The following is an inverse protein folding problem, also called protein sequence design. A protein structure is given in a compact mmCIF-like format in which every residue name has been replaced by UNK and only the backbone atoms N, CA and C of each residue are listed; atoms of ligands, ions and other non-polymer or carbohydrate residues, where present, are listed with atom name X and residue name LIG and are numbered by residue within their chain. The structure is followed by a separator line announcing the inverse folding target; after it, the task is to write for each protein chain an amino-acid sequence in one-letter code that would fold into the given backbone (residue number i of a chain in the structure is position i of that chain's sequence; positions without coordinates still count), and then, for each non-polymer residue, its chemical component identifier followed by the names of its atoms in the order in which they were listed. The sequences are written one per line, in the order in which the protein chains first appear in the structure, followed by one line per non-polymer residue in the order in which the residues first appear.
data_IF_540728154217
#
_entry.id   IF_540728154217
#
_cell.length_a   1.000
_cell.length_b   1.000
_cell.length_c   1.000
_cell.angle_alpha   90.00
_cell.angle_beta   90.00
_cell.angle_gamma   90.00
#
_symmetry.space_group_name_H-M   'P 1'
#
loop_
_entity.id
_entity.type
_entity.pdbx_description
1 polymer ?
#
# COMPACT_ATOMS: atom_id res chain seq x y z
N UNK A 1 -18.23 38.92 18.36
CA UNK A 1 -18.73 37.28 18.14
C UNK A 1 -19.63 37.63 16.81
N UNK A 2 -19.63 36.59 15.83
CA UNK A 2 -20.70 36.36 15.33
C UNK A 2 -22.13 36.53 15.63
N UNK A 3 -22.64 37.58 14.87
CA UNK A 3 -24.50 37.39 15.69
C UNK A 3 -25.16 36.78 14.96
N UNK A 4 -24.51 36.15 13.64
CA UNK A 4 -25.86 35.41 12.74
C UNK A 4 -25.15 34.24 12.35
N UNK A 5 -25.80 33.40 12.88
CA UNK A 5 -25.42 31.74 11.86
C UNK A 5 -26.43 31.53 10.74
N UNK A 6 -25.91 30.67 9.78
CA UNK A 6 -26.74 29.99 9.05
C UNK A 6 -26.46 28.43 9.16
N UNK A 7 -27.59 27.72 9.11
CA UNK A 7 -27.63 26.39 9.26
C UNK A 7 -27.69 26.00 7.77
N UNK A 8 -27.22 24.65 7.64
CA UNK A 8 -26.62 24.15 6.53
C UNK A 8 -27.81 22.82 6.17
N UNK A 9 -28.76 23.18 5.20
CA UNK A 9 -29.86 21.89 4.82
C UNK A 9 -28.42 20.76 4.17
N UNK A 10 -29.66 19.81 3.97
CA UNK A 10 -28.91 18.73 3.23
C UNK A 10 -28.12 18.78 1.85
N UNK A 11 -28.86 19.87 1.24
CA UNK A 11 -28.40 20.42 -0.36
C UNK A 11 -26.86 21.28 -0.32
N UNK A 12 -26.49 21.60 1.00
CA UNK A 12 -25.68 22.22 0.76
C UNK A 12 -24.30 21.59 1.55
N UNK A 13 -24.36 20.75 2.02
CA UNK A 13 -23.44 20.02 2.07
C UNK A 13 -23.32 18.76 1.06
N UNK A 14 -22.16 18.41 0.64
CA UNK A 14 -21.39 17.49 -0.11
C UNK A 14 -20.06 16.60 0.33
N UNK A 15 -20.22 15.22 0.62
CA UNK A 15 -19.56 14.62 0.76
C UNK A 15 -18.98 13.78 -0.55
N UNK A 16 -17.76 14.03 -0.83
CA UNK A 16 -16.73 13.03 -1.64
C UNK A 16 -15.93 12.59 -1.82
N UNK A 17 -15.57 11.45 -1.94
CA UNK A 17 -14.45 10.39 -1.79
C UNK A 17 -13.48 10.29 -2.89
N UNK A 18 -12.52 10.89 -2.83
CA UNK A 18 -11.30 10.81 -3.85
C UNK A 18 -10.02 10.02 -3.55
N UNK A 19 -9.83 9.33 -4.52
CA UNK A 19 -8.74 8.30 -4.51
C UNK A 19 -7.75 8.98 -5.43
N UNK A 20 -6.65 9.26 -4.49
CA UNK A 20 -4.97 9.71 -4.72
C UNK A 20 -4.44 8.50 -5.30
N UNK A 21 -3.21 8.26 -6.46
CA UNK A 21 -2.56 6.96 -6.89
C UNK A 21 -1.01 7.78 -6.75
N UNK A 22 -0.36 7.29 -6.07
CA UNK A 22 1.41 7.98 -6.11
C UNK A 22 1.87 6.34 -6.72
N UNK A 23 3.17 6.47 -7.90
CA UNK A 23 3.71 5.51 -8.08
C UNK A 23 5.16 5.51 -7.32
N UNK A 24 5.18 3.98 -6.98
CA UNK A 24 6.19 3.71 -6.15
C UNK A 24 6.76 2.37 -6.88
N UNK A 25 7.93 3.51 -7.48
CA UNK A 25 9.00 2.43 -7.73
C UNK A 25 10.06 2.26 -6.96
N UNK A 26 10.17 0.86 -6.76
CA UNK A 26 11.40 0.57 -5.65
C UNK A 26 12.66 -0.76 -6.41
N UNK A 27 13.45 0.25 -7.22
CA UNK A 27 14.82 -0.63 -8.15
C UNK A 27 15.62 -1.70 -7.41
N UNK A 28 15.74 -2.92 -8.02
CA UNK A 28 16.54 -4.08 -7.76
C UNK A 28 18.23 -3.51 -6.98
N UNK A 29 18.53 -2.06 -7.35
CA UNK A 29 19.79 -1.66 -6.65
C UNK A 29 19.47 -1.26 -5.23
N UNK A 30 18.28 -0.64 -5.03
CA UNK A 30 18.00 -0.59 -3.88
C UNK A 30 17.69 -1.25 -3.06
N UNK A 31 17.21 -2.52 -3.25
CA UNK A 31 17.14 -3.93 -2.72
C UNK A 31 18.33 -5.16 -2.69
N UNK A 32 19.53 -4.94 -3.33
CA UNK A 32 20.64 -5.26 -3.30
C UNK A 32 22.46 -4.90 -4.18
N UNK A 33 21.69 -3.78 -4.91
CA UNK A 33 23.17 -3.07 -5.56
C UNK A 33 23.86 -1.87 -5.09
N UNK A 34 22.84 -0.88 -4.40
CA UNK A 34 23.42 0.56 -4.16
C UNK A 34 24.40 0.71 -3.29
N UNK A 35 24.14 0.11 -1.62
CA UNK A 35 25.14 0.18 -0.60
C UNK A 35 25.78 -1.26 -0.61
N UNK A 36 26.96 -1.75 -1.52
CA UNK A 36 27.24 -2.65 -1.60
C UNK A 36 28.60 -2.13 -1.00
N UNK A 37 28.74 -2.91 0.24
CA UNK A 37 30.01 -2.77 0.68
C UNK A 37 30.78 -4.30 1.41
N UNK A 38 31.27 -4.39 2.44
CA UNK A 38 31.64 -5.89 3.20
C UNK A 38 30.25 -6.49 3.66
N UNK A 39 29.37 -5.61 3.85
CA UNK A 39 27.94 -5.69 4.51
C UNK A 39 26.97 -4.92 3.65
N UNK A 40 25.84 -5.15 3.20
CA UNK A 40 25.23 -4.40 2.80
C UNK A 40 24.25 -3.93 3.87
N UNK A 41 24.68 -2.40 3.54
CA UNK A 41 24.60 -1.42 5.05
C UNK A 41 22.79 -0.62 5.46
N UNK A 42 22.30 -1.07 3.98
CA UNK A 42 20.86 -0.84 4.20
C UNK A 42 20.16 -2.05 4.37
N UNK A 43 20.77 -3.28 4.61
CA UNK A 43 20.04 -4.57 5.04
C UNK A 43 19.69 -5.07 6.19
N UNK A 44 19.24 -5.02 7.13
CA UNK A 44 19.05 -5.81 8.46
C UNK A 44 18.78 -6.82 8.74
N UNK A 45 19.32 -7.73 9.29
CA UNK A 45 19.04 -8.77 9.52
C UNK A 45 19.37 -8.92 11.14
N UNK A 46 18.43 -9.61 12.01
CA UNK A 46 18.14 -9.63 13.10
C UNK A 46 18.52 -10.89 13.62
N UNK A 47 19.00 -10.70 15.07
CA UNK A 47 20.13 -11.97 15.69
C UNK A 47 18.62 -12.81 16.00
N UNK A 48 17.23 -13.04 15.93
CA UNK A 48 16.72 -13.95 16.09
C UNK A 48 16.11 -14.96 14.65
N UNK A 49 16.88 -14.34 13.73
CA UNK A 49 16.60 -14.93 12.06
C UNK A 49 15.79 -15.35 11.83
N UNK A 50 14.62 -14.57 11.56
CA UNK A 50 13.54 -14.52 11.19
C UNK A 50 13.05 -14.04 9.80
N UNK A 51 13.51 -12.81 9.55
CA UNK A 51 13.20 -11.89 8.41
C UNK A 51 14.18 -11.08 8.46
N UNK A 52 14.51 -10.71 7.40
CA UNK A 52 15.06 -9.41 6.81
C UNK A 52 14.37 -8.27 6.49
N UNK A 53 15.35 -6.87 7.16
CA UNK A 53 14.40 -5.75 6.51
C UNK A 53 15.12 -4.93 5.36
N UNK A 54 14.88 -4.47 4.37
CA UNK A 54 15.43 -3.65 3.38
C UNK A 54 14.57 -2.04 3.90
N UNK A 55 15.77 -0.78 3.63
CA UNK A 55 15.96 0.12 4.04
C UNK A 55 16.06 1.33 2.90
N UNK A 56 16.08 2.05 2.75
CA UNK A 56 15.94 3.20 1.27
C UNK A 56 17.36 3.93 1.54
N UNK A 57 17.86 3.79 2.77
CA UNK A 57 19.44 4.29 2.97
C UNK A 57 20.14 3.16 4.42
N UNK A 58 21.40 3.68 4.62
CA UNK A 58 21.63 2.78 5.32
C UNK A 58 21.27 2.31 7.06
N UNK A 59 20.83 1.21 6.93
CA UNK A 59 19.80 1.02 8.29
C UNK A 59 20.06 1.73 9.63
N UNK A 60 20.88 2.29 9.78
CA UNK A 60 21.88 3.06 11.19
C UNK A 60 21.63 4.64 10.88
N UNK A 61 21.71 5.03 9.55
CA UNK A 61 21.10 6.69 9.75
C UNK A 61 19.45 6.84 10.16
N UNK A 62 19.55 8.13 10.58
CA UNK A 62 18.46 9.01 11.26
C UNK A 62 17.40 8.75 10.19
N UNK A 63 17.74 9.12 8.91
CA UNK A 63 17.02 9.32 7.63
C UNK A 63 16.53 7.99 7.03
N UNK A 64 16.89 7.24 7.53
CA UNK A 64 16.47 5.26 6.65
C UNK A 64 15.22 4.95 6.59
N UNK A 65 13.97 4.84 6.25
CA UNK A 65 13.27 4.55 6.03
C UNK A 65 12.40 3.14 6.06
N UNK A 66 12.10 2.47 6.53
CA UNK A 66 11.76 0.90 6.02
C UNK A 66 10.78 0.56 5.08
N UNK A 67 11.47 0.10 4.19
CA UNK A 67 10.75 -0.18 2.59
C UNK A 67 9.99 -1.56 3.04
N UNK A 68 10.44 -2.62 3.31
CA UNK A 68 9.68 -3.92 3.31
C UNK A 68 10.85 -5.26 4.15
N UNK A 69 10.10 -6.01 4.27
CA UNK A 69 10.25 -7.44 5.10
C UNK A 69 10.10 -8.37 4.67
N UNK A 70 11.41 -9.40 4.10
CA UNK A 70 11.25 -10.54 3.62
C UNK A 70 11.88 -11.54 4.65
N UNK A 71 10.52 -12.58 4.68
CA UNK A 71 10.85 -13.89 5.15
C UNK A 71 10.52 -15.37 4.45
N UNK A 72 10.17 -16.19 4.85
CA UNK A 72 10.07 -17.22 4.50
C UNK A 72 9.94 -18.36 5.47
N UNK A 73 8.37 -19.23 4.87
CA UNK A 73 7.71 -20.21 5.86
C UNK A 73 6.94 -21.40 4.85
N UNK A 74 7.03 -22.22 5.95
CA UNK A 74 6.43 -23.90 4.71
C UNK A 74 5.35 -24.29 5.60
N UNK A 75 4.27 -25.17 5.34
CA UNK A 75 2.98 -25.68 6.26
C UNK A 75 4.04 -26.94 6.74
N UNK A 76 3.22 -27.48 7.24
CA UNK A 76 3.87 -28.65 8.49
C UNK A 76 3.52 -30.02 7.63
N UNK A 77 2.75 -30.14 7.00
CA UNK A 77 2.42 -31.76 6.09
C UNK A 77 2.93 -30.77 4.71
N UNK A 78 4.00 -30.29 4.39
CA UNK A 78 4.55 -30.27 2.99
C UNK A 78 5.18 -31.94 2.66
N UNK A 79 5.52 -32.01 1.45
CA UNK A 79 5.90 -33.33 0.51
C UNK A 79 7.05 -33.10 0.98
N UNK A 80 7.81 -31.69 1.20
CA UNK A 80 8.99 -31.96 0.80
C UNK A 80 9.78 -32.30 2.76
N UNK A 81 8.99 -32.51 4.12
CA UNK A 81 9.22 -32.52 5.52
C UNK A 81 9.53 -34.09 5.55
N UNK A 82 8.44 -35.00 4.34
CA UNK A 82 8.22 -36.79 4.15
C UNK A 82 10.01 -37.01 3.11
N UNK A 83 10.66 -36.24 2.52
CA UNK A 83 11.57 -36.65 1.37
C UNK A 83 12.72 -35.88 2.66
N UNK A 84 13.26 -36.93 3.43
CA UNK A 84 14.98 -36.35 3.85
C UNK A 84 16.18 -36.67 3.18
N UNK A 85 16.25 -35.17 2.61
CA UNK A 85 17.59 -34.97 1.69
C UNK A 85 18.61 -34.44 2.80
N UNK A 86 18.07 -34.24 4.15
CA UNK A 86 19.05 -33.87 5.51
C UNK A 86 18.75 -34.59 6.81
N UNK A 87 19.52 -34.81 7.30
CA UNK A 87 19.04 -35.60 8.57
C UNK A 87 18.36 -35.08 9.97
N UNK A 88 18.69 -33.41 9.64
CA UNK A 88 17.73 -32.63 10.54
C UNK A 88 17.50 -31.22 9.66
N UNK A 89 16.12 -30.92 9.74
CA UNK A 89 15.67 -29.44 9.01
C UNK A 89 15.91 -28.42 10.08
N UNK A 90 16.61 -27.25 9.15
CA UNK A 90 17.09 -26.06 9.97
C UNK A 90 15.86 -25.03 10.13
N UNK A 91 15.12 -24.60 11.33
CA UNK A 91 14.60 -24.22 11.78
C UNK A 91 13.40 -24.33 10.90
N UNK A 92 12.85 -25.59 11.43
CA UNK A 92 11.34 -25.88 11.16
C UNK A 92 10.15 -25.38 11.73
N UNK A 93 10.57 -25.45 13.09
CA UNK A 93 9.49 -24.81 13.58
C UNK A 93 9.01 -23.40 13.50
N UNK A 94 9.99 -22.50 13.53
CA UNK A 94 9.93 -21.22 12.97
C UNK A 94 9.34 -21.38 12.00
N UNK A 95 9.89 -21.81 10.70
CA UNK A 95 8.89 -21.95 9.25
C UNK A 95 7.85 -22.35 9.12
N UNK A 96 7.41 -23.16 10.04
CA UNK A 96 6.10 -23.28 10.49
C UNK A 96 5.06 -22.51 11.02
N UNK A 97 6.12 -21.61 12.46
CA UNK A 97 5.01 -20.66 12.91
C UNK A 97 4.98 -19.68 11.94
N UNK A 98 5.91 -19.19 11.45
CA UNK A 98 5.73 -17.99 10.20
C UNK A 98 4.63 -18.17 9.20
N UNK A 99 4.32 -19.34 8.62
CA UNK A 99 3.63 -20.07 7.79
C UNK A 99 1.94 -19.69 7.94
N UNK A 100 2.31 -20.24 9.62
CA UNK A 100 0.44 -20.40 10.30
C UNK A 100 0.57 -18.98 10.46
N UNK A 101 1.37 -18.21 11.09
CA UNK A 101 0.74 -16.42 11.65
C UNK A 101 0.80 -15.65 10.18
N UNK A 102 1.22 -15.75 8.86
CA UNK A 102 0.56 -15.22 7.86
C UNK A 102 -0.62 -15.97 7.39
N UNK A 103 -1.00 -17.06 7.47
CA UNK A 103 -2.59 -17.52 7.24
C UNK A 103 -3.27 -16.89 7.81
N UNK A 104 -3.13 -16.98 8.96
CA UNK A 104 -4.14 -16.58 10.57
C UNK A 104 -4.31 -15.01 10.09
N UNK A 105 -3.64 -14.19 9.43
CA UNK A 105 -3.80 -12.69 8.94
C UNK A 105 -4.11 -12.72 7.81
N UNK A 106 -3.77 -13.39 6.88
CA UNK A 106 -4.50 -13.39 5.11
C UNK A 106 -5.40 -14.47 5.11
N UNK A 107 -5.55 -15.77 5.66
CA UNK A 107 -6.92 -16.82 5.43
C UNK A 107 -7.60 -17.24 6.24
N UNK A 108 -9.27 -16.54 5.57
CA UNK A 108 -9.82 -16.96 7.02
C UNK A 108 -9.24 -18.68 7.31
N UNK A 109 -10.14 -19.08 8.76
CA UNK A 109 -10.07 -20.01 9.45
C UNK A 109 -11.24 -20.94 8.82
N UNK A 110 -11.01 -22.36 8.60
CA UNK A 110 -11.99 -23.23 8.31
C UNK A 110 -12.99 -23.14 9.09
N UNK A 111 -14.01 -24.13 8.81
CA UNK A 111 -15.52 -24.50 9.32
C UNK A 111 -15.02 -24.80 10.92
N UNK A 112 -14.03 -25.58 11.06
CA UNK A 112 -13.74 -26.15 12.28
C UNK A 112 -12.75 -25.22 13.63
N UNK A 113 -12.51 -24.11 12.88
CA UNK A 113 -11.81 -22.58 13.55
C UNK A 113 -10.19 -23.19 13.28
N UNK A 114 -10.14 -24.15 12.36
CA UNK A 114 -8.38 -24.51 12.29
C UNK A 114 -8.08 -23.32 10.80
N UNK A 115 -6.16 -23.45 11.13
CA UNK A 115 -5.60 -22.47 10.31
C UNK A 115 -5.69 -23.22 8.78
N UNK A 116 -6.22 -22.08 7.86
CA UNK A 116 -6.15 -22.87 6.61
C UNK A 116 -4.82 -22.93 5.82
N UNK A 117 -4.07 -23.61 4.53
CA UNK A 117 -3.01 -23.14 3.77
C UNK A 117 -3.96 -22.20 2.99
N UNK A 118 -3.27 -21.53 2.16
CA UNK A 118 -3.02 -20.43 0.99
C UNK A 118 -3.28 -21.10 -0.37
N UNK A 119 -4.81 -21.27 -0.58
CA UNK A 119 -5.07 -21.48 -1.89
C UNK A 119 -4.38 -21.04 -3.44
N UNK A 120 -3.67 -21.73 -4.10
CA UNK A 120 -3.28 -21.32 -5.11
C UNK A 120 -4.30 -20.47 -5.77
N UNK A 121 -5.86 -20.78 -6.39
CA UNK A 121 -6.59 -20.50 -7.07
C UNK A 121 -7.41 -18.99 -6.46
N UNK A 122 -7.48 -18.83 -5.04
CA UNK A 122 -7.89 -18.04 -4.21
C UNK A 122 -9.13 -18.67 -3.69
N UNK A 123 -9.55 -20.16 -3.86
CA UNK A 123 -10.76 -20.40 -3.39
C UNK A 123 -10.68 -21.29 -2.24
N UNK A 124 -10.54 -21.09 -0.84
CA UNK A 124 -10.93 -21.72 0.12
C UNK A 124 -12.04 -22.06 0.29
N UNK A 125 -12.82 -22.27 -0.46
CA UNK A 125 -13.90 -23.58 0.23
C UNK A 125 -14.16 -24.29 -0.84
N UNK A 126 -13.55 -24.35 -2.13
CA UNK A 126 -13.07 -25.55 -3.10
C UNK A 126 -11.95 -26.50 -2.53
N UNK A 127 -12.00 -28.02 -2.59
CA UNK A 127 -10.71 -28.01 -2.45
C UNK A 127 -9.54 -27.65 -3.63
N UNK A 128 -8.03 -27.69 -3.59
CA UNK A 128 -7.30 -27.39 -4.55
C UNK A 128 -6.12 -27.42 -4.68
N UNK A 129 -4.83 -27.15 -5.30
CA UNK A 129 -3.66 -27.11 -5.37
C UNK A 129 -3.18 -25.88 -4.40
N UNK A 130 -2.67 -26.16 -2.90
CA UNK A 130 -2.45 -25.38 -2.03
C UNK A 130 -0.84 -24.92 -1.74
N UNK A 131 -0.48 -23.77 -1.74
CA UNK A 131 1.31 -23.28 -1.46
C UNK A 131 1.30 -23.74 -0.28
N UNK A 132 2.36 -24.84 -0.62
CA UNK A 132 2.97 -25.61 0.84
C UNK A 132 4.19 -24.68 1.15
N UNK A 133 4.70 -23.66 0.31
CA UNK A 133 6.33 -23.20 0.84
C UNK A 133 6.27 -21.82 0.42
N UNK A 134 6.35 -21.14 0.84
CA UNK A 134 6.09 -19.52 0.61
C UNK A 134 7.02 -18.69 0.95
N UNK A 135 7.50 -17.75 0.18
CA UNK A 135 8.02 -16.30 0.32
C UNK A 135 7.29 -14.79 1.35
N UNK A 136 7.24 -14.24 2.00
CA UNK A 136 6.38 -12.94 2.48
C UNK A 136 7.30 -12.01 2.80
N UNK A 137 6.55 -10.95 1.71
CA UNK A 137 6.84 -9.58 1.72
C UNK A 137 6.24 -8.40 2.28
N UNK A 138 6.62 -8.16 3.21
CA UNK A 138 5.61 -6.88 3.63
C UNK A 138 5.89 -5.66 3.58
N UNK A 139 5.28 -4.72 2.71
CA UNK A 139 5.55 -3.49 2.74
C UNK A 139 4.74 -2.45 3.59
N UNK A 140 6.07 -1.39 3.95
CA UNK A 140 5.81 -0.27 5.08
C UNK A 140 5.09 0.67 4.56
N UNK A 141 4.08 0.57 5.59
CA UNK A 141 3.17 1.66 5.25
C UNK A 141 2.94 3.37 4.86
N UNK A 142 4.88 3.53 5.27
CA UNK A 142 4.76 4.40 4.37
C UNK A 142 4.61 4.15 3.09
N UNK A 143 5.16 3.14 2.13
CA UNK A 143 4.57 3.36 0.84
C UNK A 143 3.34 3.20 0.52
N UNK A 144 2.49 1.66 0.70
CA UNK A 144 1.44 1.86 0.51
C UNK A 144 0.20 2.43 1.26
N UNK A 145 0.46 3.47 1.77
CA UNK A 145 -0.83 4.35 2.39
C UNK A 145 -1.83 3.55 2.94
N UNK A 146 -3.09 3.67 2.27
CA UNK A 146 -4.53 2.74 2.32
C UNK A 146 -4.40 1.60 2.04
N UNK A 147 -3.93 1.34 0.78
CA UNK A 147 -3.97 0.30 -0.02
C UNK A 147 -2.75 0.14 -1.58
N UNK A 148 -2.32 -1.01 -2.16
CA UNK A 148 -1.81 -1.06 -2.87
C UNK A 148 -3.29 -0.99 -4.14
N UNK A 149 -2.69 -0.25 -5.55
CA UNK A 149 -4.08 -0.28 -6.12
C UNK A 149 -3.87 -1.74 -7.19
N UNK A 150 -4.82 -2.29 -7.30
CA UNK A 150 -5.52 -3.51 -7.66
C UNK A 150 -5.17 -2.89 -9.21
N UNK A 151 -4.30 -4.36 -9.81
CA UNK A 151 -4.46 -4.72 -11.37
C UNK A 151 -3.35 -3.76 -11.88
N UNK A 152 -2.30 -3.34 -10.99
CA UNK A 152 -1.21 -2.41 -11.30
C UNK A 152 0.00 -2.78 -10.69
N UNK A 153 0.00 -3.94 -9.48
CA UNK A 153 1.19 -4.00 -9.08
C UNK A 153 2.45 -5.48 -10.05
N UNK A 154 3.25 -5.08 -10.23
CA UNK A 154 4.32 -5.60 -10.85
C UNK A 154 5.30 -5.73 -9.82
N UNK A 155 6.68 -7.02 -9.95
CA UNK A 155 7.40 -7.89 -9.53
C UNK A 155 8.16 -8.38 -10.29
N UNK A 156 9.44 -7.63 -10.66
CA UNK A 156 10.24 -8.47 -11.57
C UNK A 156 11.58 -9.42 -11.27
N UNK A 157 11.67 -10.43 -11.55
CA UNK A 157 12.89 -11.17 -10.15
C UNK A 157 13.58 -12.27 -11.31
N UNK A 158 14.60 -12.62 -11.17
CA UNK A 158 15.89 -13.35 -11.68
C UNK A 158 15.07 -14.47 -11.42
N UNK A 159 14.51 -15.70 -12.45
CA UNK A 159 14.07 -17.32 -11.54
C UNK A 159 14.62 -18.08 -12.19
N UNK A 160 15.01 -19.30 -11.84
CA UNK A 160 15.86 -20.51 -12.88
C UNK A 160 14.80 -21.14 -13.71
N UNK A 161 15.04 -21.05 -14.47
CA UNK A 161 14.36 -22.70 -15.41
C UNK A 161 15.64 -23.22 -16.31
N UNK A 162 15.67 -24.64 -15.21
CA UNK A 162 16.05 -25.87 -16.07
C UNK A 162 15.96 -25.60 -17.64
N UNK A 163 17.32 -25.77 -18.11
CA UNK A 163 17.34 -25.90 -19.47
C UNK A 163 17.35 -24.55 -20.38
N UNK A 164 17.20 -23.71 -19.92
CA UNK A 164 18.03 -22.26 -20.50
C UNK A 164 19.42 -21.67 -20.55
N UNK A 165 20.01 -23.13 -21.59
CA UNK A 165 21.21 -22.19 -21.94
C UNK A 165 20.81 -21.27 -23.28
N UNK A 166 19.66 -20.90 -23.25
CA UNK A 166 18.89 -20.25 -24.66
C UNK A 166 18.67 -18.94 -24.33
N UNK A 167 18.47 -18.43 -22.64
CA UNK A 167 17.93 -17.72 -22.11
C UNK A 167 18.96 -16.06 -22.33
N UNK A 168 18.22 -15.34 -23.60
CA UNK A 168 19.04 -14.17 -23.66
C UNK A 168 19.69 -13.87 -22.54
N UNK A 169 21.06 -14.03 -22.34
CA UNK A 169 22.03 -13.03 -21.10
C UNK A 169 21.66 -11.89 -21.12
N UNK A 170 21.22 -11.03 -20.48
CA UNK A 170 21.71 -9.38 -20.55
C UNK A 170 23.37 -8.86 -21.00
N UNK A 171 23.46 -8.30 -21.33
CA UNK A 171 25.10 -7.81 -21.73
C UNK A 171 26.19 -8.51 -20.18
N UNK A 172 25.14 -8.11 -19.19
CA UNK A 172 26.16 -8.26 -17.75
C UNK A 172 25.86 -9.95 -17.74
N UNK A 173 25.47 -10.88 -18.23
CA UNK A 173 24.96 -11.74 -18.33
C UNK A 173 24.08 -12.51 -17.09
N UNK A 174 23.21 -11.46 -17.01
CA UNK A 174 22.16 -12.71 -15.92
C UNK A 174 20.80 -12.85 -16.81
N UNK A 175 20.13 -13.60 -16.20
CA UNK A 175 18.72 -14.58 -17.00
C UNK A 175 17.85 -12.98 -17.42
N UNK A 176 17.19 -13.08 -18.23
CA UNK A 176 16.16 -12.16 -18.31
C UNK A 176 14.97 -12.31 -16.66
N UNK A 177 14.85 -11.11 -16.53
CA UNK A 177 13.95 -11.18 -15.31
C UNK A 177 12.51 -11.78 -15.77
N UNK A 178 11.71 -12.57 -15.12
CA UNK A 178 10.30 -12.42 -14.92
C UNK A 178 9.38 -11.86 -14.25
N UNK A 179 8.55 -11.22 -15.18
CA UNK A 179 7.47 -10.24 -14.50
C UNK A 179 6.57 -10.61 -13.85
N UNK A 180 5.80 -10.74 -12.65
CA UNK A 180 5.07 -11.16 -11.89
C UNK A 180 3.52 -10.19 -11.87
N UNK A 181 2.22 -9.93 -11.51
CA UNK A 181 1.57 -9.10 -11.32
C UNK A 181 0.42 -9.75 -11.21
N UNK A 182 -0.50 -8.81 -10.90
CA UNK A 182 -1.85 -9.48 -10.52
C UNK A 182 -2.27 -9.03 -11.62
N UNK A 183 -2.53 -9.41 -12.66
CA UNK A 183 -3.18 -9.18 -14.22
C UNK A 183 -4.58 -9.55 -13.99
N UNK A 184 -5.53 -8.72 -14.37
CA UNK A 184 -6.71 -8.87 -14.18
C UNK A 184 -7.51 -8.55 -12.96
N UNK A 185 -6.80 -8.46 -12.31
CA UNK A 185 -6.75 -7.76 -11.04
C UNK A 185 -7.96 -6.70 -10.39
N UNK A 186 -8.07 -5.86 -11.57
CA UNK A 186 -9.09 -4.62 -11.94
C UNK A 186 -10.72 -5.28 -11.45
N UNK A 187 -10.64 -6.68 -12.13
CA UNK A 187 -12.29 -7.10 -12.42
C UNK A 187 -12.01 -8.35 -11.30
N UNK A 188 -11.47 -8.86 -11.17
CA UNK A 188 -11.15 -10.92 -10.45
C UNK A 188 -10.16 -10.57 -9.36
N UNK A 189 -10.58 -9.24 -8.44
CA UNK A 189 -9.93 -9.64 -7.28
C UNK A 189 -10.81 -10.67 -5.99
N UNK A 190 -9.90 -10.91 -5.06
CA UNK A 190 -11.03 -11.98 -3.92
C UNK A 190 -11.18 -11.00 -2.77
N UNK A 191 -12.22 -11.66 -2.23
CA UNK A 191 -12.92 -10.51 -1.14
C UNK A 191 -13.07 -11.42 0.31
N UNK A 192 -12.47 -12.84 -0.55
CA UNK A 192 -12.77 -13.95 1.06
C UNK A 192 -11.56 -14.14 1.91
N UNK A 193 -10.56 -12.91 2.20
CA UNK A 193 -9.87 -12.66 3.29
C UNK A 193 -10.35 -11.80 4.38
N UNK A 194 -9.83 -12.23 5.72
CA UNK A 194 -10.24 -11.30 7.00
C UNK A 194 -9.35 -9.79 6.73
N UNK A 195 -8.21 -9.73 6.56
CA UNK A 195 -7.88 -8.58 5.69
C UNK A 195 -8.30 -7.79 4.81
N UNK A 196 -8.68 -7.91 4.12
CA UNK A 196 -9.26 -7.30 3.11
C UNK A 196 -8.91 -7.66 1.81
N UNK A 197 -9.22 -7.00 0.74
CA UNK A 197 -9.27 -7.92 -0.85
C UNK A 197 -7.40 -7.97 -1.71
N UNK A 198 -7.63 -8.91 -1.82
CA UNK A 198 -6.31 -9.75 -2.86
C UNK A 198 -6.34 -10.25 -4.07
N UNK A 199 -4.84 -9.68 -5.00
CA UNK A 199 -5.28 -10.12 -6.31
C UNK A 199 -4.75 -11.27 -6.22
N UNK A 200 -4.64 -12.67 -7.31
CA UNK A 200 -3.97 -13.46 -7.70
C UNK A 200 -2.88 -13.02 -8.49
N UNK A 201 -1.46 -13.40 -8.53
CA UNK A 201 -0.20 -12.72 -8.84
C UNK A 201 0.51 -14.20 -9.95
N UNK A 202 0.50 -13.78 -11.18
CA UNK A 202 0.55 -14.67 -12.25
C UNK A 202 1.74 -14.40 -13.05
N UNK A 203 2.84 -14.86 -13.39
CA UNK A 203 3.71 -14.81 -14.72
C UNK A 203 3.05 -13.70 -15.99
N UNK A 204 3.39 -12.66 -16.19
CA UNK A 204 3.48 -12.03 -17.87
C UNK A 204 2.70 -12.74 -18.39
N UNK A 205 3.31 -14.03 -18.96
CA UNK A 205 2.94 -15.13 -20.12
C UNK A 205 1.81 -15.94 -19.58
N UNK A 206 1.61 -16.17 -18.53
CA UNK A 206 0.48 -16.55 -17.82
C UNK A 206 -0.87 -16.32 -18.11
N UNK A 207 -2.13 -17.48 -18.29
CA UNK A 207 -3.81 -16.70 -18.60
C UNK A 207 -3.81 -16.85 -17.37
N UNK A 208 -4.26 -15.32 -16.80
CA UNK A 208 -5.00 -15.03 -15.36
C UNK A 208 -6.56 -14.87 -15.32
N UNK A 209 -6.56 -15.55 -16.88
CA UNK A 209 -8.32 -15.84 -16.01
C UNK A 209 -8.18 -17.56 -15.75
N UNK A 210 -7.28 -17.93 -15.78
CA UNK A 210 -6.84 -19.54 -15.30
C UNK A 210 -6.17 -19.68 -13.90
N UNK A 211 -7.05 -19.36 -13.10
CA UNK A 211 -6.27 -19.05 -11.25
C UNK A 211 -5.46 -20.31 -11.16
N UNK A 212 -5.75 -21.50 -11.65
CA UNK A 212 -4.87 -22.32 -11.39
C UNK A 212 -3.49 -21.98 -11.92
N UNK A 213 -2.76 -21.33 -12.19
CA UNK A 213 -1.88 -20.59 -12.66
C UNK A 213 -1.31 -19.43 -12.15
N UNK A 214 -1.57 -19.57 -10.92
CA UNK A 214 -1.02 -18.48 -9.87
C UNK A 214 -0.20 -18.40 -9.57
N UNK A 215 1.54 -17.85 -8.61
CA UNK A 215 2.06 -17.98 -8.07
C UNK A 215 2.10 -17.48 -6.80
N UNK A 216 1.05 -17.04 -6.39
CA UNK A 216 1.00 -15.88 -5.08
C UNK A 216 -0.19 -15.45 -5.04
N UNK A 217 -0.29 -14.66 -3.75
CA UNK A 217 -1.62 -13.33 -3.58
C UNK A 217 -0.98 -12.29 -2.91
N UNK A 218 -1.47 -10.90 -3.24
CA UNK A 218 -0.82 -9.54 -3.25
C UNK A 218 -2.37 -8.94 -2.20
N UNK A 219 -2.46 -8.79 -0.71
CA UNK A 219 -3.40 -8.55 -0.25
C UNK A 219 -3.11 -6.87 -0.38
N UNK A 220 -4.12 -6.02 -0.74
CA UNK A 220 -3.88 -4.84 -0.81
C UNK A 220 -3.93 -3.73 0.08
N UNK A 221 -4.54 -3.88 1.11
CA UNK A 221 -5.11 -3.09 2.38
C UNK A 221 -3.80 -3.31 3.33
N UNK A 222 -3.02 -4.95 3.38
CA UNK A 222 -2.25 -5.30 4.14
C UNK A 222 -1.28 -5.32 3.60
N UNK A 223 -0.81 -4.65 2.76
CA UNK A 223 0.78 -4.57 1.76
C UNK A 223 1.12 -5.72 2.07
N UNK A 224 0.78 -7.31 1.75
CA UNK A 224 1.52 -8.40 2.25
C UNK A 224 1.44 -9.16 0.49
N UNK A 225 2.64 -9.15 0.10
CA UNK A 225 3.00 -10.25 -1.19
C UNK A 225 3.13 -11.75 -0.01
N UNK A 226 2.65 -12.45 -1.13
CA UNK A 226 2.60 -13.77 -0.80
C UNK A 226 3.35 -14.76 -2.20
N UNK A 227 4.59 -15.48 -1.98
CA UNK A 227 4.88 -15.72 -3.17
C UNK A 227 5.10 -17.15 -2.74
N UNK A 228 4.14 -18.39 -4.12
CA UNK A 228 4.73 -19.52 -3.60
C UNK A 228 6.24 -19.99 -3.72
N UNK A 229 7.12 -20.78 -3.49
CA UNK A 229 8.92 -21.20 -3.81
C UNK A 229 8.37 -21.99 -5.16
N UNK A 230 7.22 -22.43 -5.72
CA UNK A 230 7.18 -23.07 -7.09
C UNK A 230 7.47 -21.92 -8.43
N UNK A 231 7.53 -20.58 -8.02
CA UNK A 231 8.06 -19.75 -9.23
C UNK A 231 9.86 -20.16 -9.69
N UNK A 232 10.17 -20.46 -8.69
CA UNK A 232 11.51 -21.30 -8.66
C UNK A 232 11.37 -22.14 -9.26
N UNK A 233 11.81 -23.02 -10.82
CA UNK A 233 11.12 -24.29 -11.34
C UNK A 233 12.10 -25.21 -10.77
N UNK A 234 13.45 -24.67 -10.51
CA UNK A 234 14.51 -26.50 -9.93
C UNK A 234 15.11 -25.52 -8.58
N UNK A 235 15.89 -24.60 -9.12
CA UNK A 235 17.08 -24.01 -7.95
C UNK A 235 16.67 -22.43 -7.07
N UNK A 236 16.95 -22.68 -6.17
CA UNK A 236 16.32 -21.37 -5.72
C UNK A 236 18.24 -20.50 -5.59
N UNK A 237 18.30 -19.65 -6.46
CA UNK A 237 19.19 -19.25 -7.08
C UNK A 237 20.64 -19.87 -7.77
N UNK A 238 21.19 -19.68 -9.08
CA UNK A 238 22.14 -20.23 -9.79
C UNK A 238 23.16 -19.67 -9.26
N UNK A 239 23.77 -20.47 -7.95
CA UNK A 239 25.63 -20.38 -8.13
C UNK A 239 26.03 -20.19 -9.19
N UNK A 240 26.71 -19.38 -9.96
CA UNK A 240 26.89 -19.11 -11.57
C UNK A 240 27.15 -18.07 -12.51
N UNK A 241 26.39 -17.49 -11.78
CA UNK A 241 26.33 -15.54 -12.81
C UNK A 241 26.84 -14.70 -11.33
N UNK A 242 28.04 -14.04 -12.31
CA UNK A 242 28.87 -13.64 -10.98
C UNK A 242 27.60 -12.08 -10.28
N UNK A 243 28.13 -12.26 -8.69
CA UNK A 243 26.94 -12.07 -8.07
C UNK A 243 26.30 -12.87 -6.98
N UNK A 244 26.50 -14.21 -6.64
CA UNK A 244 25.58 -15.17 -6.00
C UNK A 244 26.18 -13.91 -4.56
N UNK A 245 25.30 -13.80 -4.02
CA UNK A 245 25.32 -13.22 -2.12
C UNK A 245 26.09 -13.61 -1.21
N UNK A 246 26.56 -13.15 -0.59
CA UNK A 246 27.22 -13.69 0.65
C UNK A 246 26.45 -14.11 1.75
N UNK A 247 26.34 -15.62 2.57
CA UNK A 247 25.46 -16.05 3.01
C UNK A 247 24.01 -16.18 2.71
N UNK A 248 24.00 -16.28 1.41
CA UNK A 248 22.75 -17.03 0.44
C UNK A 248 23.06 -18.66 0.65
N UNK A 249 21.70 -19.19 0.49
CA UNK A 249 21.41 -20.24 0.32
C UNK A 249 21.44 -20.72 -1.16
N UNK A 250 21.98 -21.94 -1.94
CA UNK A 250 22.04 -22.49 -3.63
C UNK A 250 21.87 -23.73 -3.51
N UNK A 251 20.80 -23.87 -4.72
CA UNK A 251 20.74 -25.24 -5.06
C UNK A 251 18.73 -25.37 -5.00
N UNK A 252 18.41 -27.20 -5.19
CA UNK A 252 16.87 -26.87 -5.93
C UNK A 252 16.52 -26.35 -4.45
N UNK A 253 15.07 -25.59 -4.88
CA UNK A 253 14.12 -25.17 -3.75
C UNK A 253 13.94 -26.10 -2.44
N UNK A 254 13.65 -27.56 -2.74
CA UNK A 254 13.22 -27.90 -1.94
C UNK A 254 14.68 -28.20 -0.81
N UNK A 255 15.94 -28.84 -1.22
CA UNK A 255 17.15 -28.31 -0.58
C UNK A 255 16.84 -27.00 0.49
N UNK A 256 17.02 -25.91 -0.45
CA UNK A 256 16.83 -24.74 0.35
C UNK A 256 16.25 -24.53 1.74
N UNK A 257 14.72 -24.76 1.63
CA UNK A 257 13.95 -24.94 2.35
C UNK A 257 14.19 -25.82 3.32
N UNK A 258 15.14 -26.79 3.46
CA UNK A 258 15.41 -27.67 4.14
C UNK A 258 16.14 -27.37 4.78
N UNK A 259 17.54 -27.18 4.18
CA UNK A 259 18.65 -26.95 4.78
C UNK A 259 19.23 -25.06 5.19
N UNK A 260 18.46 -24.33 4.65
CA UNK A 260 18.94 -22.81 4.80
C UNK A 260 18.10 -22.32 6.20
N UNK A 261 18.67 -21.01 6.80
CA UNK A 261 18.43 -20.53 7.49
C UNK A 261 17.62 -19.09 7.04
N UNK A 262 16.30 -19.11 7.59
CA UNK A 262 15.18 -17.89 6.96
C UNK A 262 16.19 -16.91 6.09
N UNK A 263 16.75 -16.32 7.34
CA UNK A 263 17.58 -14.95 6.72
C UNK A 263 18.29 -15.40 5.49
N UNK A 264 18.86 -16.83 5.05
CA UNK A 264 19.42 -17.37 3.71
C UNK A 264 18.60 -17.12 2.59
N UNK A 265 17.22 -17.90 3.16
CA UNK A 265 16.28 -17.56 2.04
C UNK A 265 15.68 -16.08 1.39
N UNK A 266 15.61 -15.36 2.76
CA UNK A 266 15.23 -14.37 2.45
C UNK A 266 16.11 -13.39 1.33
N UNK A 267 17.23 -13.38 2.00
CA UNK A 267 18.61 -13.22 0.72
C UNK A 267 18.75 -13.69 -0.38
N UNK A 268 18.34 -14.50 -0.39
CA UNK A 268 18.49 -15.60 -1.89
C UNK A 268 17.21 -14.52 -2.94
N UNK A 269 16.06 -14.91 -1.87
CA UNK A 269 14.76 -13.78 -2.58
C UNK A 269 15.41 -12.64 -2.61
N UNK A 270 16.04 -11.59 -2.10
CA UNK A 270 16.11 -10.38 -2.12
C UNK A 270 17.14 -10.20 -3.36
N UNK A 271 18.33 -10.77 -3.97
CA UNK A 271 19.18 -10.42 -4.49
C UNK A 271 18.59 -11.25 -5.95
N UNK A 272 17.67 -12.04 -5.89
CA UNK A 272 16.73 -12.42 -7.27
C UNK A 272 15.82 -11.53 -7.93
N UNK A 273 15.57 -9.89 -6.95
CA UNK A 273 14.65 -8.71 -6.98
C UNK A 273 15.05 -7.82 -7.79
N UNK A 274 14.64 -8.14 -9.23
CA UNK A 274 14.84 -7.23 -10.37
C UNK A 274 14.50 -5.36 -9.92
N UNK A 275 13.14 -5.21 -9.99
CA UNK A 275 12.31 -4.34 -9.69
C UNK A 275 10.79 -4.29 -8.94
N UNK A 276 10.42 -3.91 -8.33
CA UNK A 276 9.17 -3.86 -8.02
C UNK A 276 8.29 -2.44 -8.01
N UNK A 277 7.27 -2.65 -8.54
CA UNK A 277 6.76 -1.40 -8.69
C UNK A 277 5.07 -1.40 -8.94
N UNK A 278 4.47 -0.34 -7.75
CA UNK A 278 2.90 -0.23 -7.71
C UNK A 278 2.44 1.03 -7.59
N UNK A 279 1.06 1.45 -7.60
CA UNK A 279 1.01 2.23 -7.33
C UNK A 279 0.55 2.22 -5.74
N UNK A 280 0.45 3.34 -4.75
CA UNK A 280 -0.23 3.35 -3.67
C UNK A 280 -1.88 3.77 -4.07
N UNK A 281 -2.68 3.78 -3.11
CA UNK A 281 -3.81 4.75 -2.84
C UNK A 281 -4.20 5.33 -1.62
N UNK A 282 -4.24 6.72 -1.67
CA UNK A 282 -5.02 7.40 -0.56
C UNK A 282 -6.37 7.92 -0.74
N UNK A 283 -7.33 7.22 0.01
CA UNK A 283 -8.34 8.08 0.22
C UNK A 283 -8.70 9.16 1.07
N UNK A 284 -8.94 10.45 0.21
CA UNK A 284 -9.27 12.05 0.35
C UNK A 284 -10.92 11.92 0.97
N UNK A 285 -10.94 11.81 1.77
CA UNK A 285 -12.56 12.22 2.03
C UNK A 285 -12.79 13.67 2.37
N UNK A 286 -13.33 14.28 1.59
CA UNK A 286 -13.69 15.70 1.32
C UNK A 286 -15.19 15.78 1.39
N UNK A 287 -15.04 16.68 2.44
CA UNK A 287 -16.80 17.15 2.79
C UNK A 287 -16.71 18.34 2.58
N UNK A 288 -17.60 18.88 0.96
CA UNK A 288 -17.48 20.40 0.73
C UNK A 288 -19.21 21.05 1.05
N UNK A 289 -19.04 22.19 1.78
CA UNK A 289 -19.66 22.71 2.39
C UNK A 289 -20.02 24.43 1.45
N UNK A 290 -21.71 24.40 0.81
CA UNK A 290 -21.54 25.53 0.09
C UNK A 290 -22.52 26.62 0.61
N UNK A 291 -21.84 27.54 1.49
CA UNK A 291 -21.88 28.61 1.94
C UNK A 291 -22.91 29.26 1.22
N UNK A 292 -24.25 29.33 1.53
CA UNK A 292 -24.82 30.42 0.67
C UNK A 292 -25.60 31.56 1.15
N UNK A 293 -24.85 32.91 0.88
CA UNK A 293 -25.32 34.24 1.15
C UNK A 293 -26.29 35.08 0.04
N UNK A 294 -27.97 34.44 -0.22
CA UNK A 294 -28.65 34.70 -0.85
C UNK A 294 -29.11 36.27 -0.91
N UNK A 295 -29.68 36.69 -1.83
CA UNK A 295 -30.39 38.41 -1.89
C UNK A 295 -30.75 38.75 -0.11
N UNK A 296 -30.33 39.65 0.04
CA UNK A 296 -31.03 40.10 1.27
C UNK A 296 -30.38 39.84 2.61
N UNK A 297 -29.59 38.41 2.09
CA UNK A 297 -28.79 37.92 3.59
C UNK A 297 -27.27 38.41 3.66
N UNK A 298 -26.65 38.92 4.82
CA UNK A 298 -25.42 38.91 5.05
C UNK A 298 -24.89 40.54 4.69
N UNK A 299 -25.76 41.21 4.54
CA UNK A 299 -25.46 42.79 3.32
C UNK A 299 -24.73 43.77 5.06
N UNK A 300 -25.21 43.42 6.22
CA UNK A 300 -24.63 44.61 7.18
C UNK A 300 -23.11 43.67 7.69
N UNK A 301 -22.42 44.31 8.14
CA UNK A 301 -21.21 44.10 9.19
C UNK A 301 -21.52 44.40 10.59
N UNK A 302 -21.07 43.11 11.40
CA UNK A 302 -20.66 43.20 12.95
C UNK A 302 -19.58 43.65 13.45
N UNK A 303 -18.73 44.37 11.94
CA UNK A 303 -17.78 45.07 12.64
C UNK A 303 -18.12 46.51 13.55
N UNK A 304 -17.36 46.90 14.50
CA UNK A 304 -17.43 48.33 15.13
C UNK A 304 -17.29 49.82 14.34
N UNK A 305 -16.61 49.15 13.18
CA UNK A 305 -16.74 50.56 12.69
C UNK A 305 -17.45 50.78 11.53
N UNK A 306 -18.96 49.85 11.55
CA UNK A 306 -19.80 50.07 10.88
C UNK A 306 -20.88 51.15 11.19
N UNK A 307 -20.83 51.06 12.71
CA UNK A 307 -21.71 51.77 13.28
C UNK A 307 -21.14 53.24 14.35
N UNK A 308 -22.22 54.59 13.80
CA UNK A 308 -21.36 55.17 14.27
C UNK A 308 -22.42 55.66 15.56
N UNK A 309 -22.76 56.22 16.83
CA UNK A 309 -23.46 56.59 17.58
C UNK A 309 -24.82 56.20 17.35
N UNK A 310 -24.52 54.54 17.54
CA UNK A 310 -25.87 52.94 16.91
C UNK A 310 -26.42 53.70 15.58
N UNK A 311 -25.95 54.38 14.61
CA UNK A 311 -26.50 54.62 13.43
C UNK A 311 -25.69 53.95 12.39
N UNK A 312 -25.82 53.08 11.73
CA UNK A 312 -25.19 52.45 10.15
C UNK A 312 -24.66 53.83 9.65
N UNK A 313 -23.02 53.88 9.35
CA UNK A 313 -22.42 54.33 8.93
C UNK A 313 -22.80 54.44 7.09
N UNK A 314 -23.29 55.50 6.72
CA UNK A 314 -23.43 55.25 4.91
C UNK A 314 -22.67 56.57 4.28
N UNK A 315 -22.17 55.62 3.10
CA UNK A 315 -20.98 56.00 1.96
C UNK A 315 -22.24 57.29 1.65
N UNK A 316 -21.53 58.77 2.06
CA UNK A 316 -22.16 59.90 1.03
C UNK A 316 -23.56 60.63 1.90
N UNK A 317 -23.40 60.51 3.40
CA UNK A 317 -24.75 60.90 3.87
C UNK A 317 -26.15 60.55 3.06
N UNK A 318 -26.56 59.47 2.07
CA UNK A 318 -27.31 59.55 1.26
C UNK A 318 -27.94 58.03 2.28
N UNK A 319 -29.04 58.17 3.16
CA UNK A 319 -29.72 57.29 3.45
C UNK A 319 -30.75 56.01 2.73
N UNK A 320 -30.66 56.59 1.43
CA UNK A 320 -31.39 55.24 0.51
C UNK A 320 -30.29 54.72 -0.23
N UNK A 321 -28.70 54.74 -0.08
CA UNK A 321 -28.11 53.93 -0.38
C UNK A 321 -28.22 52.60 0.02
N UNK A 322 -28.24 51.57 -1.00
CA UNK A 322 -28.05 50.61 -0.92
C UNK A 322 -26.71 49.51 0.72
N UNK A 323 -26.70 48.91 1.58
CA UNK A 323 -25.44 48.49 2.05
C UNK A 323 -25.10 47.67 1.44
N UNK A 324 -23.67 47.58 1.19
CA UNK A 324 -22.51 46.97 0.76
C UNK A 324 -21.57 46.69 1.94
N UNK A 325 -21.63 45.04 2.29
CA UNK A 325 -20.83 44.33 3.41
C UNK A 325 -19.82 44.01 2.16
N UNK A 326 -18.72 42.88 2.89
CA UNK A 326 -17.55 42.36 2.29
C UNK A 326 -17.20 41.09 3.17
N UNK A 327 -17.39 39.79 2.15
CA UNK A 327 -17.28 38.69 3.27
C UNK A 327 -15.70 38.35 2.97
N UNK A 328 -15.17 38.26 3.83
CA UNK A 328 -13.54 38.10 4.47
C UNK A 328 -13.32 36.49 4.65
N UNK A 329 -14.00 36.19 5.93
CA UNK A 329 -13.27 34.74 6.63
C UNK A 329 -15.42 33.47 6.50
N UNK A 330 -15.28 32.72 6.77
CA UNK A 330 -16.17 31.55 6.88
C UNK A 330 -15.69 31.15 7.54
N UNK A 331 -16.89 30.89 9.00
CA UNK A 331 -16.69 30.00 10.04
C UNK A 331 -17.46 28.95 10.36
N UNK A 332 -16.83 27.84 10.69
CA UNK A 332 -17.88 26.75 10.70
C UNK A 332 -18.34 26.34 12.25
N UNK A 333 -19.51 26.29 12.69
CA UNK A 333 -19.51 26.20 14.17
C UNK A 333 -19.95 25.10 13.91
N UNK A 334 -20.00 24.17 15.15
CA UNK A 334 -20.53 23.20 15.75
C UNK A 334 -22.34 23.80 16.49
N UNK A 335 -23.63 22.17 17.01
CA UNK A 335 -24.67 22.84 17.62
C UNK A 335 -24.29 23.69 18.78
N UNK A 336 -23.17 23.05 19.47
CA UNK A 336 -22.98 24.11 21.07
C UNK A 336 -22.39 25.56 20.72
N UNK A 337 -22.26 26.16 19.33
CA UNK A 337 -21.46 27.48 19.07
C UNK A 337 -20.36 27.14 19.05
N UNK A 338 -19.34 26.36 19.32
CA UNK A 338 -17.89 25.89 19.14
C UNK A 338 -17.12 26.58 17.73
N UNK A 339 -16.34 27.12 17.29
CA UNK A 339 -15.87 27.19 16.31
C UNK A 339 -14.75 25.96 15.84
N UNK A 340 -15.16 24.97 14.83
CA UNK A 340 -14.92 24.05 14.04
C UNK A 340 -13.46 24.20 13.33
N UNK A 341 -13.91 25.02 12.13
CA UNK A 341 -12.95 25.13 11.32
C UNK A 341 -12.95 26.89 10.63
N UNK A 342 -11.91 27.71 9.93
CA UNK A 342 -11.86 28.61 8.97
C UNK A 342 -11.74 28.55 8.23
N UNK A 343 -12.33 29.43 6.88
CA UNK A 343 -11.86 29.25 5.85
C UNK A 343 -11.79 30.77 5.33
N UNK A 344 -10.79 31.43 4.97
CA UNK A 344 -10.49 32.43 3.91
C UNK A 344 -10.05 32.85 3.02
N UNK A 345 -10.83 33.86 2.22
CA UNK A 345 -11.23 34.19 0.94
C UNK A 345 -10.06 34.63 0.59
N UNK A 346 -9.33 34.64 -0.75
CA UNK A 346 -8.14 35.46 -1.27
C UNK A 346 -8.17 36.95 -1.03
N UNK A 347 -9.32 37.31 -1.63
CA UNK A 347 -10.04 38.88 -1.77
C UNK A 347 -11.33 38.85 -1.45
N UNK A 348 -11.47 40.25 -0.60
CA UNK A 348 -13.04 40.35 0.05
C UNK A 348 -14.24 40.45 -1.12
N UNK A 349 -15.09 39.44 -0.54
CA UNK A 349 -16.05 39.46 -1.70
C UNK A 349 -17.19 40.37 -1.10
N UNK A 350 -17.50 41.29 -2.28
CA UNK A 350 -18.47 41.88 -1.88
C UNK A 350 -19.95 41.67 -1.88
N UNK A 351 -20.74 42.01 -0.94
CA UNK A 351 -22.05 41.61 -1.42
C UNK A 351 -23.27 42.50 -1.44
N UNK A 352 -23.88 43.00 -1.47
CA UNK A 352 -24.79 43.88 -1.57
C UNK A 352 -26.59 43.16 -1.81
N UNK A 353 -27.31 44.07 -1.42
CA UNK A 353 -28.76 43.59 -1.31
C UNK A 353 -29.12 42.67 -2.67
N UNK A 354 -28.71 43.02 -3.86
CA UNK A 354 -28.91 43.05 -5.18
C UNK A 354 -28.24 41.62 -5.73
N UNK A 355 -27.44 41.22 -5.11
CA UNK A 355 -26.29 40.05 -5.53
C UNK A 355 -26.52 38.85 -4.67
N UNK A 356 -26.45 37.26 -4.97
CA UNK A 356 -25.90 36.39 -3.94
C UNK A 356 -24.45 35.96 -4.20
N UNK A 357 -23.96 35.71 -3.05
CA UNK A 357 -22.88 34.88 -3.01
C UNK A 357 -22.59 33.19 -2.73
N UNK A 358 -21.85 32.75 -3.50
CA UNK A 358 -22.09 31.42 -2.85
C UNK A 358 -20.49 31.18 -2.54
N UNK A 359 -20.28 30.29 -1.58
CA UNK A 359 -18.86 29.98 -1.40
C UNK A 359 -18.79 28.20 -1.19
N UNK A 360 -17.86 27.54 -1.70
CA UNK A 360 -17.47 26.55 -1.80
C UNK A 360 -16.47 25.85 -1.08
N UNK A 361 -16.70 25.67 -0.04
CA UNK A 361 -15.60 25.08 1.18
C UNK A 361 -15.16 24.17 1.18
N UNK A 362 -14.34 23.69 1.01
CA UNK A 362 -13.50 22.22 0.93
C UNK A 362 -13.37 21.88 2.00
N UNK A 363 -13.43 20.74 2.88
CA UNK A 363 -12.69 20.27 4.19
C UNK A 363 -12.36 18.81 4.02
N UNK A 364 -10.82 18.58 4.11
CA UNK A 364 -10.38 17.43 4.21
C UNK A 364 -9.86 16.97 5.09
N UNK A 365 -9.91 16.08 5.13
CA UNK A 365 -9.48 15.16 6.65
C UNK A 365 -8.81 13.86 6.58
#
# INVERSE_FOLDING_TARGET
MASTFKTFLANDITTTKTLLHEAIPITGTIVSGTYKGPIDSNIKTFSHGMFESVYDYPYLSSSANHIFDITAGWYSGSLWQEVPLHAAIVQDSKKINIYNQFAQVLVPYDVSGNIQQFDQDGDTAAGGTKMDSCFFITFSRLLTKDEVKKGNFRFSMYVNSTGSTNGTVDPEGRLTPVTLGDYGAATSFKVNSPTGEYGLIFSQSADSSDPTKAFGHIYYQAGILVLTSSIFREDLVIGGYIDTPANSITGSREKAFQSGTIDQLANALRYAIDDIDFNNTTELNSTMYFCRANTNEYNYSANPTYLSDSKIVVKGDNAFAEPVSYITTVGLYSADNELLATAKVSEPLKKAVSNEVTLRVRLDY
#
